data_IF_713143053281
#
_entry.id   IF_713143053281
#
_cell.length_a   1.000
_cell.length_b   1.000
_cell.length_c   1.000
_cell.angle_alpha   90.00
_cell.angle_beta   90.00
_cell.angle_gamma   90.00
#
_symmetry.space_group_name_H-M   'P 1'
#
loop_
_entity.id
_entity.type
_entity.pdbx_description
1 polymer ?
#
# COMPACT_ATOMS: atom_id res chain seq x y z
N UNK A 1 20.21 -11.31 -1.41
CA UNK A 1 19.56 -10.92 0.14
C UNK A 1 19.62 -9.14 0.23
N UNK A 2 20.25 -8.68 -0.30
CA UNK A 2 20.14 -7.22 -0.13
C UNK A 2 18.85 -6.13 -0.07
N UNK A 3 18.24 -7.07 -1.48
CA UNK A 3 17.03 -6.68 -2.10
C UNK A 3 15.65 -6.94 -0.75
N UNK A 4 16.01 -8.03 -0.68
CA UNK A 4 14.80 -8.22 0.20
C UNK A 4 14.67 -7.42 1.25
N UNK A 5 15.89 -7.26 2.19
CA UNK A 5 15.82 -6.43 3.17
C UNK A 5 15.52 -4.96 3.26
N UNK A 6 16.02 -4.63 1.39
CA UNK A 6 15.71 -3.09 1.57
C UNK A 6 14.02 -3.31 1.06
N UNK A 7 13.76 -4.03 0.35
CA UNK A 7 11.98 -4.26 0.00
C UNK A 7 10.98 -4.21 1.24
N UNK A 8 11.67 -5.48 2.17
CA UNK A 8 11.07 -4.67 3.61
C UNK A 8 11.28 -3.66 4.19
N UNK A 9 12.31 -3.23 4.50
CA UNK A 9 12.65 -1.39 4.85
C UNK A 9 11.69 -0.92 4.16
N UNK A 10 11.49 -0.68 2.67
CA UNK A 10 10.70 -0.02 2.28
C UNK A 10 9.04 -0.21 2.61
N UNK A 11 8.57 -1.66 2.32
CA UNK A 11 7.25 -2.12 2.86
C UNK A 11 6.93 -1.72 4.41
N UNK A 12 8.07 -1.42 5.76
CA UNK A 12 7.88 -1.61 6.36
C UNK A 12 8.06 0.60 6.85
N UNK A 13 8.76 1.32 6.27
CA UNK A 13 8.61 2.78 6.17
C UNK A 13 7.33 3.52 5.28
N UNK A 14 6.64 2.40 4.29
CA UNK A 14 5.26 2.77 3.83
C UNK A 14 4.61 1.69 3.74
N UNK A 15 3.63 1.04 4.58
CA UNK A 15 2.86 -0.64 4.10
C UNK A 15 1.81 -0.45 3.21
N UNK A 16 2.39 -0.88 1.89
CA UNK A 16 1.24 -1.03 0.62
C UNK A 16 1.54 -2.12 0.26
N UNK A 17 0.55 -2.78 -0.10
CA UNK A 17 0.34 -4.27 -0.89
C UNK A 17 1.00 -4.49 -2.52
N UNK A 18 0.35 -2.40 -2.81
CA UNK A 18 1.66 -2.69 -4.36
C UNK A 18 2.95 -2.92 -4.45
N UNK A 19 3.52 -2.01 -3.48
CA UNK A 19 4.68 -1.94 -3.52
C UNK A 19 5.82 -3.54 -2.94
N UNK A 20 4.89 -4.13 -1.95
CA UNK A 20 4.98 -5.92 -2.01
C UNK A 20 4.86 -6.16 -2.55
N UNK A 21 3.65 -6.76 -3.51
CA UNK A 21 3.95 -7.34 -4.56
C UNK A 21 4.77 -6.76 -6.06
N UNK A 22 5.16 -5.49 -6.13
CA UNK A 22 6.28 -5.25 -6.98
C UNK A 22 7.43 -5.49 -6.37
N UNK A 23 7.68 -5.87 -5.65
CA UNK A 23 9.32 -6.06 -5.12
C UNK A 23 9.37 -7.47 -4.68
N UNK A 24 8.14 -8.54 -4.65
CA UNK A 24 8.12 -9.76 -4.67
C UNK A 24 8.34 -10.04 -6.16
N UNK A 25 8.11 -9.80 -6.95
CA UNK A 25 8.62 -9.49 -8.48
C UNK A 25 9.79 -9.51 -9.05
N UNK A 26 10.27 -8.27 -8.29
CA UNK A 26 11.44 -8.16 -8.94
C UNK A 26 12.71 -9.46 -8.20
N UNK A 27 12.19 -9.65 -6.73
CA UNK A 27 12.84 -10.69 -6.42
C UNK A 27 13.03 -11.90 -7.06
N UNK A 28 11.76 -12.31 -7.51
CA UNK A 28 11.38 -13.62 -8.46
C UNK A 28 12.35 -13.53 -9.75
N UNK A 29 12.07 -12.16 -10.30
CA UNK A 29 12.75 -12.14 -11.57
C UNK A 29 14.18 -12.71 -11.34
N UNK A 30 14.92 -11.78 -10.55
CA UNK A 30 16.43 -11.56 -10.43
C UNK A 30 17.13 -13.07 -9.94
N UNK A 31 16.23 -14.23 -9.46
CA UNK A 31 16.73 -15.01 -8.66
C UNK A 31 16.13 -16.14 -9.90
N UNK A 32 14.87 -16.36 -10.73
CA UNK A 32 14.67 -16.83 -11.86
C UNK A 32 16.02 -16.71 -12.96
N UNK A 33 16.44 -15.81 -12.95
CA UNK A 33 17.72 -15.37 -14.24
C UNK A 33 18.85 -16.09 -13.51
N UNK A 34 18.93 -16.18 -12.38
CA UNK A 34 20.56 -16.58 -11.17
C UNK A 34 20.19 -17.65 -11.52
N UNK A 35 18.93 -18.27 -11.23
CA UNK A 35 18.79 -19.91 -12.02
C UNK A 35 18.96 -20.61 -12.94
N UNK A 36 19.19 -20.07 -14.15
CA UNK A 36 19.01 -20.58 -15.61
C UNK A 36 20.59 -19.95 -15.92
N UNK A 37 21.19 -18.90 -14.96
CA UNK A 37 22.66 -18.93 -15.70
C UNK A 37 23.08 -20.31 -14.69
N UNK A 38 23.12 -20.18 -13.79
CA UNK A 38 23.44 -21.53 -12.61
C UNK A 38 23.59 -23.00 -13.61
N UNK A 39 21.73 -23.02 -14.29
CA UNK A 39 21.78 -24.07 -14.82
C UNK A 39 22.74 -23.87 -16.47
N UNK A 40 23.04 -23.37 -16.98
CA UNK A 40 24.36 -23.32 -17.62
C UNK A 40 25.59 -23.07 -17.31
N UNK A 41 25.74 -23.30 -16.34
CA UNK A 41 27.29 -23.54 -15.71
C UNK A 41 27.19 -24.45 -15.38
N UNK A 42 26.34 -25.09 -15.24
CA UNK A 42 26.44 -26.38 -14.50
C UNK A 42 26.05 -27.69 -15.05
N UNK A 43 25.20 -27.41 -16.41
CA UNK A 43 25.14 -28.24 -17.08
C UNK A 43 25.94 -29.53 -17.53
N UNK A 44 26.71 -29.36 -17.37
CA UNK A 44 27.90 -30.10 -17.61
C UNK A 44 27.89 -31.20 -16.65
N UNK A 45 27.53 -30.94 -15.18
CA UNK A 45 27.85 -31.68 -13.81
C UNK A 45 26.37 -32.69 -13.58
N UNK A 46 25.62 -31.67 -13.93
CA UNK A 46 24.27 -32.15 -13.16
C UNK A 46 22.97 -31.58 -14.29
N UNK A 47 22.05 -32.92 -14.45
CA UNK A 47 20.85 -32.54 -15.13
C UNK A 47 20.02 -31.51 -14.61
N UNK A 48 20.42 -30.45 -16.09
CA UNK A 48 19.33 -29.08 -16.20
C UNK A 48 17.77 -29.08 -15.60
N UNK A 49 16.91 -29.81 -15.74
CA UNK A 49 15.78 -30.29 -15.09
C UNK A 49 15.72 -30.42 -13.55
N UNK A 50 17.10 -31.03 -13.15
CA UNK A 50 16.49 -30.81 -11.41
C UNK A 50 17.06 -29.30 -11.06
N UNK A 51 18.19 -29.03 -11.40
CA UNK A 51 18.71 -27.49 -11.06
C UNK A 51 17.67 -26.66 -11.44
N UNK A 52 17.12 -26.85 -12.25
CA UNK A 52 15.98 -25.35 -12.21
C UNK A 52 14.39 -26.14 -11.68
N UNK A 53 14.42 -27.28 -11.45
CA UNK A 53 13.47 -28.08 -10.27
C UNK A 53 13.89 -27.02 -8.77
N UNK A 54 14.88 -27.33 -8.28
CA UNK A 54 15.67 -26.96 -6.88
C UNK A 54 15.99 -25.61 -7.13
N UNK A 55 16.11 -24.76 -7.85
CA UNK A 55 16.13 -23.51 -7.71
C UNK A 55 14.74 -22.62 -7.67
N UNK A 56 13.81 -23.37 -8.52
CA UNK A 56 12.45 -22.87 -8.93
C UNK A 56 11.44 -23.46 -7.55
N UNK A 57 12.01 -24.02 -6.60
CA UNK A 57 11.47 -24.63 -5.05
C UNK A 57 12.29 -23.58 -3.82
N UNK A 58 13.57 -23.04 -4.27
CA UNK A 58 14.35 -21.93 -3.69
C UNK A 58 13.48 -21.12 -3.43
N UNK A 59 12.84 -20.46 -5.01
CA UNK A 59 12.72 -19.14 -5.29
C UNK A 59 11.09 -18.81 -4.75
N UNK A 60 10.32 -20.01 -4.66
CA UNK A 60 9.22 -19.63 -4.55
C UNK A 60 9.38 -20.02 -2.71
N UNK A 61 10.26 -20.43 -2.16
CA UNK A 61 9.93 -20.27 -0.43
C UNK A 61 10.75 -18.94 -0.10
N UNK A 62 11.77 -18.40 -0.60
CA UNK A 62 12.10 -17.33 -0.57
C UNK A 62 11.04 -16.04 -0.99
N UNK A 63 10.47 -16.63 -1.96
CA UNK A 63 9.62 -15.19 -2.62
C UNK A 63 8.29 -15.51 -1.29
N UNK A 64 7.86 -16.57 -0.82
CA UNK A 64 6.80 -17.20 -0.41
C UNK A 64 7.08 -16.16 1.28
N UNK A 65 8.37 -16.38 2.03
CA UNK A 65 8.62 -16.12 3.22
C UNK A 65 8.55 -14.21 3.25
N UNK A 66 9.19 -14.22 2.02
CA UNK A 66 9.17 -12.32 1.84
C UNK A 66 7.34 -12.06 1.92
N UNK A 67 6.81 -12.28 1.38
CA UNK A 67 4.97 -11.82 1.21
C UNK A 67 4.69 -12.44 2.35
N UNK A 68 5.10 -13.46 3.25
CA UNK A 68 4.06 -13.58 4.48
C UNK A 68 4.81 -12.80 5.46
N UNK A 69 5.69 -11.98 5.61
CA UNK A 69 6.65 -11.16 6.49
C UNK A 69 6.25 -9.32 6.08
N UNK A 70 5.98 -9.41 4.88
CA UNK A 70 5.30 -8.02 4.76
C UNK A 70 4.16 -8.38 4.70
N UNK A 71 3.14 -8.75 4.34
CA UNK A 71 1.94 -9.07 4.56
C UNK A 71 1.52 -9.06 6.20
N UNK A 72 2.04 -9.48 7.04
CA UNK A 72 2.25 -8.95 8.40
C UNK A 72 2.43 -7.92 8.72
N UNK A 73 3.58 -7.34 8.20
CA UNK A 73 3.93 -5.71 8.26
C UNK A 73 2.73 -4.94 7.67
N UNK A 74 1.88 -5.09 6.47
CA UNK A 74 1.36 -4.34 6.35
C UNK A 74 -0.01 -4.40 6.97
N UNK A 75 -0.70 -6.07 7.46
CA UNK A 75 -1.93 -5.95 8.35
C UNK A 75 -2.14 -5.19 10.00
N UNK A 76 -0.58 -5.36 10.22
CA UNK A 76 -0.31 -4.87 11.41
C UNK A 76 -0.18 -3.24 11.15
N UNK A 77 0.77 -2.58 10.39
CA UNK A 77 0.33 -1.26 10.33
C UNK A 77 -0.83 -0.93 9.34
N UNK A 78 -1.13 -1.05 8.61
CA UNK A 78 -2.22 -0.53 7.87
C UNK A 78 -3.82 -0.44 8.95
N UNK A 79 -3.82 -1.24 9.40
CA UNK A 79 -4.67 -1.32 10.61
C UNK A 79 -4.68 -0.39 11.94
N UNK A 80 -3.84 0.46 11.73
CA UNK A 80 -2.63 1.36 12.83
C UNK A 80 -2.99 2.98 11.87
N UNK A 81 -3.07 2.54 10.68
CA UNK A 81 -3.24 4.34 9.83
C UNK A 81 -5.04 4.17 9.39
N UNK A 82 -5.65 3.22 9.09
CA UNK A 82 -7.08 3.17 9.24
C UNK A 82 -8.04 3.99 10.21
N UNK A 83 -7.59 3.30 11.45
CA UNK A 83 -7.99 3.36 12.68
C UNK A 83 -8.46 5.22 13.40
N UNK A 84 -7.83 6.53 12.41
CA UNK A 84 -8.26 7.76 13.01
C UNK A 84 -8.27 8.66 11.93
N UNK A 85 -9.24 8.57 11.16
CA UNK A 85 -9.96 9.92 10.72
C UNK A 85 -11.07 9.93 10.93
N UNK A 86 -11.54 11.29 11.77
CA UNK A 86 -13.27 11.15 12.25
C UNK A 86 -14.10 10.66 10.96
N UNK A 87 -15.18 9.85 11.02
CA UNK A 87 -15.58 9.23 10.03
C UNK A 87 -16.05 10.34 8.93
N UNK A 88 -16.02 10.27 7.88
CA UNK A 88 -16.87 11.11 7.23
C UNK A 88 -18.26 11.92 7.76
N UNK A 89 -19.03 10.51 8.34
CA UNK A 89 -20.38 11.00 9.13
C UNK A 89 -20.23 11.56 9.90
N UNK A 90 -18.92 12.21 11.19
CA UNK A 90 -18.71 13.08 11.83
C UNK A 90 -18.00 14.75 11.59
N UNK A 91 -17.42 14.57 10.21
CA UNK A 91 -16.82 15.40 9.67
C UNK A 91 -18.49 16.12 8.74
N UNK A 92 -19.54 15.51 8.40
CA UNK A 92 -20.36 15.93 7.94
C UNK A 92 -21.32 16.35 8.76
N UNK A 93 -21.57 15.71 10.34
CA UNK A 93 -22.57 16.43 10.94
C UNK A 93 -21.88 17.23 11.86
N UNK A 94 -20.58 17.71 11.82
CA UNK A 94 -20.09 19.21 12.33
C UNK A 94 -20.48 20.19 11.01
N UNK A 95 -19.80 19.84 9.91
CA UNK A 95 -20.46 20.74 8.71
C UNK A 95 -22.07 21.23 8.49
N UNK A 96 -22.78 20.25 9.19
CA UNK A 96 -24.34 20.28 9.26
C UNK A 96 -24.78 21.37 10.35
N UNK A 97 -24.17 20.59 11.77
CA UNK A 97 -24.57 21.74 12.53
C UNK A 97 -23.65 23.41 11.95
N UNK A 98 -22.34 23.71 11.58
CA UNK A 98 -22.25 24.91 11.34
C UNK A 98 -22.83 25.46 10.43
N UNK A 99 -23.63 24.78 9.64
CA UNK A 99 -24.47 25.09 8.26
C UNK A 99 -26.00 25.77 9.46
N UNK A 100 -26.29 24.75 10.31
CA UNK A 100 -27.21 24.99 10.66
C UNK A 100 -27.10 26.33 11.70
N UNK A 101 -26.20 26.49 12.30
CA UNK A 101 -25.69 28.24 13.04
C UNK A 101 -25.76 28.97 12.46
N UNK A 102 -24.80 28.89 11.17
CA UNK A 102 -24.82 29.87 10.14
C UNK A 102 -25.99 30.42 9.96
N UNK A 103 -27.52 29.55 9.27
CA UNK A 103 -28.22 29.80 8.99
C UNK A 103 -29.38 30.58 10.64
N UNK A 104 -28.89 30.23 11.33
CA UNK A 104 -29.80 30.54 12.78
C UNK A 104 -29.39 32.00 12.46
N UNK A 105 -28.09 32.73 12.31
CA UNK A 105 -27.47 34.13 12.42
C UNK A 105 -27.74 34.93 11.28
N UNK A 106 -28.28 34.04 10.25
CA UNK A 106 -28.66 35.52 9.30
C UNK A 106 -29.87 36.32 9.95
N UNK A 107 -29.79 37.25 9.80
CA UNK A 107 -31.29 37.80 10.04
C UNK A 107 -32.08 38.36 8.81
N UNK A 108 -33.00 38.35 8.43
CA UNK A 108 -33.93 38.33 7.19
C UNK A 108 -33.22 39.03 6.61
N UNK A 109 -33.55 38.99 5.07
CA UNK A 109 -33.04 39.80 4.05
C UNK A 109 -33.79 40.95 4.59
N UNK A 110 -32.42 42.44 4.41
CA UNK A 110 -33.35 43.51 4.23
C UNK A 110 -33.93 44.02 3.22
N UNK A 111 -35.11 43.90 2.86
CA UNK A 111 -36.30 44.50 2.34
C UNK A 111 -35.65 46.16 1.85
N UNK A 112 -34.62 46.64 1.11
CA UNK A 112 -34.05 47.88 1.00
C UNK A 112 -35.61 48.49 0.49
N UNK A 113 -36.36 48.93 1.14
CA UNK A 113 -37.57 49.65 1.01
C UNK A 113 -37.30 51.47 0.29
N UNK A 114 -36.96 51.33 -0.76
CA UNK A 114 -36.47 52.89 -1.58
C UNK A 114 -37.85 53.42 -1.13
N UNK A 115 -37.76 54.74 0.01
CA UNK A 115 -38.72 55.70 0.70
C UNK A 115 -38.46 56.89 -0.36
N UNK A 116 -38.22 57.14 -1.21
CA UNK A 116 -38.62 58.36 -1.99
C UNK A 116 -39.03 59.59 -0.96
N UNK A 117 -38.04 61.28 -0.65
CA UNK A 117 -38.43 62.07 -0.31
C UNK A 117 -38.41 63.45 -1.15
N UNK A 118 -39.42 63.77 -0.28
CA UNK A 118 -40.88 64.79 -1.54
C UNK A 118 -39.96 65.95 -2.18
#
# INVERSE_FOLDING_TARGET
MLLMVFGLLLVLMRPNWNFLFFFAGCIAALWAVQVILGAIEFHAEYPVPQILFSGTIMIVVRVGVFLAIGALIVKLRGGKAEEKGPSAQEIDAELAKMRAEKAAREPRPVIEQWTDPP
#
